data_IF_023117200293
#
_entry.id   IF_023117200293
#
_cell.length_a   1.000
_cell.length_b   1.000
_cell.length_c   1.000
_cell.angle_alpha   90.00
_cell.angle_beta   90.00
_cell.angle_gamma   90.00
#
_symmetry.space_group_name_H-M   'P 1'
#
loop_
_entity.id
_entity.type
_entity.pdbx_description
1 polymer ?
#
# COMPACT_ATOMS: atom_id res chain seq x y z
N UNK A 1 51.10 2.71 -35.67
CA UNK A 1 50.02 2.18 -34.62
C UNK A 1 48.94 2.74 -35.45
N UNK A 2 47.70 2.15 -36.15
CA UNK A 2 46.78 2.87 -37.32
C UNK A 2 45.79 3.55 -36.22
N UNK A 3 45.16 4.23 -36.59
CA UNK A 3 44.73 5.21 -35.92
C UNK A 3 42.99 4.42 -35.60
N UNK A 4 42.78 3.43 -36.96
CA UNK A 4 41.78 3.51 -37.45
C UNK A 4 40.93 1.82 -35.89
N UNK A 5 42.77 1.53 -35.55
CA UNK A 5 42.33 0.06 -34.56
C UNK A 5 42.21 0.77 -33.09
N UNK A 6 42.39 1.82 -32.69
CA UNK A 6 41.47 2.52 -31.37
C UNK A 6 39.82 3.07 -31.65
N UNK A 7 39.34 3.46 -32.54
CA UNK A 7 38.18 3.71 -33.02
C UNK A 7 37.22 2.29 -32.38
N UNK A 8 37.58 0.75 -33.12
CA UNK A 8 37.08 -0.43 -32.92
C UNK A 8 36.80 -0.51 -31.44
N UNK A 9 37.66 -0.41 -31.15
CA UNK A 9 37.92 -0.46 -29.76
C UNK A 9 37.20 0.24 -28.54
N UNK A 10 36.74 1.43 -28.87
CA UNK A 10 35.72 2.02 -28.27
C UNK A 10 34.32 1.99 -28.03
N UNK A 11 34.13 1.59 -29.40
CA UNK A 11 32.71 0.76 -29.98
C UNK A 11 32.32 -0.30 -29.44
N UNK A 12 33.30 -1.08 -28.50
CA UNK A 12 32.79 -2.40 -27.74
C UNK A 12 32.04 -2.14 -26.39
N UNK A 13 32.20 -0.80 -25.86
CA UNK A 13 31.96 -0.86 -25.10
C UNK A 13 30.36 0.24 -25.03
N UNK A 14 29.62 -0.48 -25.14
CA UNK A 14 27.88 0.02 -25.08
C UNK A 14 27.97 -1.69 -24.17
N UNK A 15 27.60 -1.45 -23.28
CA UNK A 15 26.92 -1.97 -22.11
C UNK A 15 25.33 -1.59 -22.59
N UNK A 16 24.68 -2.61 -22.88
CA UNK A 16 23.72 -2.81 -23.07
C UNK A 16 22.69 -2.64 -21.46
N UNK A 17 22.83 -1.52 -21.63
CA UNK A 17 22.05 -1.22 -19.62
C UNK A 17 20.43 -0.62 -20.09
N UNK A 18 19.88 -1.43 -20.69
CA UNK A 18 18.60 -1.98 -20.38
C UNK A 18 18.56 -2.92 -19.47
N UNK A 19 19.12 -2.91 -18.19
CA UNK A 19 18.56 -3.47 -17.32
C UNK A 19 17.18 -2.40 -16.60
N UNK A 20 16.35 -3.68 -17.70
CA UNK A 20 14.94 -3.24 -17.15
C UNK A 20 14.39 -3.57 -15.50
N UNK A 21 15.41 -2.66 -15.04
CA UNK A 21 15.41 -3.16 -13.16
C UNK A 21 13.43 -3.05 -13.22
N UNK A 22 13.48 -4.25 -12.78
CA UNK A 22 11.72 -4.25 -12.17
C UNK A 22 11.91 -3.71 -10.89
N UNK A 23 11.23 -2.91 -10.65
CA UNK A 23 10.72 -2.27 -9.27
C UNK A 23 10.32 -3.22 -8.45
N UNK A 24 11.03 -3.42 -7.31
CA UNK A 24 10.36 -5.06 -6.58
C UNK A 24 9.76 -4.09 -5.37
N UNK A 25 8.60 -3.97 -5.14
CA UNK A 25 7.69 -3.24 -4.29
C UNK A 25 7.20 -4.46 -3.37
N UNK A 26 6.41 -4.23 -2.28
CA UNK A 26 6.48 -5.06 -1.01
C UNK A 26 5.18 -6.18 -1.34
N UNK A 27 5.69 -7.30 -1.95
CA UNK A 27 4.49 -8.39 -2.04
C UNK A 27 3.94 -8.73 -1.00
N UNK A 28 2.89 -9.50 -1.33
CA UNK A 28 2.16 -9.91 0.38
C UNK A 28 0.83 -10.62 0.02
N UNK A 29 0.80 -12.04 0.39
CA UNK A 29 -0.59 -12.62 0.17
C UNK A 29 -2.08 -11.67 0.65
N UNK A 30 -2.72 -12.18 -1.07
CA UNK A 30 -4.31 -11.07 -0.62
C UNK A 30 -5.04 -11.65 1.11
N UNK A 31 -4.62 -12.75 1.07
CA UNK A 31 -5.07 -13.18 2.63
C UNK A 31 -4.57 -12.76 3.90
N UNK A 32 -3.69 -12.20 3.48
CA UNK A 32 -2.83 -11.84 4.83
C UNK A 32 -2.68 -10.41 4.66
N UNK A 33 -2.64 -9.61 3.65
CA UNK A 33 -3.43 -8.44 3.67
C UNK A 33 -4.66 -7.79 4.60
N UNK A 34 -5.49 -9.21 3.91
CA UNK A 34 -7.10 -8.76 4.18
C UNK A 34 -6.94 -9.59 5.89
N UNK A 35 -6.24 -10.02 6.54
CA UNK A 35 -6.25 -10.33 7.76
C UNK A 35 -5.68 -9.37 8.74
N UNK A 36 -4.79 -8.48 8.14
CA UNK A 36 -3.83 -7.32 8.90
C UNK A 36 -4.74 -5.95 8.71
N UNK A 37 -5.05 -5.81 7.57
CA UNK A 37 -5.80 -4.96 7.48
C UNK A 37 -7.31 -4.66 8.25
N UNK A 38 -7.71 -6.01 8.23
CA UNK A 38 -8.53 -5.68 8.72
C UNK A 38 -9.23 -5.94 10.23
N UNK A 39 -8.01 -7.11 11.19
CA UNK A 39 -7.55 -7.05 12.72
C UNK A 39 -7.01 -5.83 13.37
N UNK A 40 -6.82 -4.74 12.22
CA UNK A 40 -6.46 -3.57 12.40
C UNK A 40 -7.23 -2.82 12.49
N UNK A 41 -8.11 -2.62 12.00
CA UNK A 41 -9.12 -1.58 11.32
C UNK A 41 -8.28 -0.62 10.43
N UNK A 42 -7.75 -0.98 9.37
CA UNK A 42 -6.65 -0.40 8.51
C UNK A 42 -5.65 0.52 9.31
N UNK A 43 -5.15 -0.08 10.38
CA UNK A 43 -3.83 0.87 10.73
C UNK A 43 -2.52 -0.02 10.41
N UNK A 44 -3.10 -0.99 9.49
CA UNK A 44 -1.94 -1.88 8.64
C UNK A 44 -1.65 -0.67 7.31
N UNK A 45 -2.47 0.43 7.18
CA UNK A 45 -1.98 0.71 5.63
C UNK A 45 -0.65 1.80 6.16
N UNK A 46 -0.55 2.36 7.29
CA UNK A 46 0.57 2.88 7.65
C UNK A 46 2.28 1.99 7.34
N UNK A 47 1.98 0.85 7.84
CA UNK A 47 3.50 -0.05 7.79
C UNK A 47 2.97 -0.68 6.34
N UNK A 48 2.09 -0.64 5.37
CA UNK A 48 1.61 -1.37 4.14
C UNK A 48 2.58 -0.10 3.18
N UNK A 49 2.12 0.91 3.44
CA UNK A 49 2.33 2.29 2.65
C UNK A 49 3.93 2.65 2.75
N UNK A 50 4.54 2.57 4.44
CA UNK A 50 6.27 2.59 4.37
C UNK A 50 6.94 1.51 3.93
N UNK A 51 6.45 0.03 3.96
CA UNK A 51 6.58 -1.09 3.16
C UNK A 51 7.43 -0.49 1.93
N UNK A 52 6.44 -0.25 1.06
CA UNK A 52 6.06 -0.10 -0.46
C UNK A 52 7.27 1.18 -0.61
N UNK A 53 7.12 2.19 0.20
CA UNK A 53 8.14 3.21 -0.47
C UNK A 53 9.35 3.20 -0.10
N UNK A 54 9.61 2.45 1.41
CA UNK A 54 11.14 1.95 1.56
C UNK A 54 11.56 0.76 0.32
N UNK A 55 10.53 -0.06 -0.11
CA UNK A 55 11.11 -0.61 -1.09
C UNK A 55 11.34 -0.05 -2.31
N UNK A 56 10.30 0.77 -2.95
CA UNK A 56 10.81 1.66 -3.71
C UNK A 56 12.46 2.61 -3.83
N UNK A 57 12.41 3.17 -2.99
CA UNK A 57 13.52 3.85 -2.26
C UNK A 57 14.81 3.04 -2.41
N UNK A 58 15.04 2.17 -1.87
CA UNK A 58 16.14 1.01 -2.04
C UNK A 58 16.29 0.41 -3.65
N UNK A 59 15.74 0.45 -4.51
CA UNK A 59 15.76 -0.01 -5.87
C UNK A 59 16.17 1.30 -7.01
N UNK A 60 15.31 2.90 -6.60
CA UNK A 60 15.67 3.77 -6.89
C UNK A 60 16.60 4.68 -6.73
N UNK A 61 16.76 4.57 -5.36
CA UNK A 61 18.03 5.50 -4.73
C UNK A 61 16.98 6.99 -4.52
N UNK A 62 15.77 6.99 -4.70
CA UNK A 62 15.29 8.25 -4.79
C UNK A 62 15.55 8.93 -3.57
N UNK A 63 15.34 10.06 -3.25
CA UNK A 63 15.61 10.91 -2.10
C UNK A 63 14.21 11.37 -1.58
N UNK A 64 13.40 9.90 -0.66
CA UNK A 64 12.23 10.15 -0.53
C UNK A 64 12.51 9.94 1.01
N UNK A 65 11.05 10.16 1.80
CA UNK A 65 11.56 10.02 3.37
C UNK A 65 9.68 8.68 3.52
N UNK A 66 10.07 7.56 3.07
CA UNK A 66 9.21 6.34 3.46
C UNK A 66 8.36 6.66 4.72
N UNK A 67 8.93 7.06 6.08
CA UNK A 67 8.23 7.54 7.12
C UNK A 67 7.23 8.24 7.53
N UNK A 68 7.36 9.45 6.64
CA UNK A 68 6.79 10.36 6.47
C UNK A 68 5.15 9.93 5.02
N UNK A 69 6.00 9.29 3.85
CA UNK A 69 5.19 9.14 3.29
C UNK A 69 3.82 7.81 3.26
N UNK A 70 4.28 7.54 4.80
CA UNK A 70 3.44 6.12 5.31
C UNK A 70 2.48 6.93 6.32
N UNK A 71 3.07 7.85 7.22
CA UNK A 71 1.99 8.50 8.01
C UNK A 71 1.14 9.59 7.03
N UNK A 72 1.47 10.28 6.20
CA UNK A 72 0.39 10.57 5.35
C UNK A 72 0.15 10.07 4.38
N UNK A 73 -0.11 8.39 4.47
CA UNK A 73 -0.92 7.25 3.07
C UNK A 73 -1.24 7.83 2.61
N UNK A 74 -2.56 8.70 3.27
CA UNK A 74 -3.91 8.78 1.93
C UNK A 74 -3.21 10.00 0.96
N UNK A 75 -2.61 10.90 1.10
CA UNK A 75 -1.97 11.59 0.10
C UNK A 75 -0.68 11.22 -0.73
N UNK A 76 -0.05 10.36 -0.46
CA UNK A 76 0.65 9.16 -0.86
C UNK A 76 0.26 7.97 -1.75
N UNK A 77 -1.26 7.47 -1.70
CA UNK A 77 -1.79 6.30 -2.36
C UNK A 77 -1.79 7.08 -3.84
N UNK A 78 -2.17 7.54 -4.59
CA UNK A 78 -2.17 8.57 -5.82
C UNK A 78 -0.61 7.77 -6.14
N UNK A 79 0.99 8.55 -6.00
CA UNK A 79 1.80 8.54 -6.59
C UNK A 79 2.56 7.16 -6.28
N UNK A 80 1.93 6.43 -5.59
CA UNK A 80 2.37 5.07 -5.15
C UNK A 80 1.86 4.28 -6.37
N UNK A 81 0.45 4.47 -6.72
CA UNK A 81 0.12 3.68 -7.61
C UNK A 81 0.23 4.04 -9.23
N UNK A 82 0.29 5.10 -9.01
CA UNK A 82 1.61 5.32 -10.83
C UNK A 82 2.45 4.75 -10.37
N UNK A 83 3.36 4.68 -9.50
CA UNK A 83 4.91 3.87 -9.80
C UNK A 83 4.51 2.19 -9.90
N UNK A 84 3.77 1.99 -9.72
CA UNK A 84 2.93 0.30 -9.87
C UNK A 84 2.39 0.45 -11.08
N UNK A 85 1.62 1.30 -12.24
CA UNK A 85 1.18 0.86 -12.96
C UNK A 85 2.87 1.25 -14.15
N UNK A 86 3.57 2.67 -13.93
CA UNK A 86 4.41 2.80 -14.64
C UNK A 86 5.61 1.58 -14.53
N UNK A 87 5.86 1.03 -13.74
CA UNK A 87 6.15 -0.86 -13.21
C UNK A 87 5.82 -1.76 -14.58
N UNK A 88 4.26 -1.77 -14.02
CA UNK A 88 3.62 -3.00 -15.11
C UNK A 88 3.66 -2.30 -16.57
N UNK A 89 3.59 -1.14 -17.02
CA UNK A 89 3.98 -0.94 -18.26
C UNK A 89 5.35 -1.16 -18.66
N UNK A 90 6.17 -0.59 -18.30
CA UNK A 90 7.57 -0.91 -18.64
C UNK A 90 8.05 -2.62 -18.77
N UNK A 91 7.61 -3.97 -17.57
CA UNK A 91 7.33 -4.92 -18.35
C UNK A 91 6.42 -5.91 -19.22
N UNK A 92 6.04 -4.48 -20.12
CA UNK A 92 5.55 -5.24 -21.29
C UNK A 92 3.94 -5.74 -20.58
N UNK A 93 3.73 -5.37 -19.54
CA UNK A 93 2.66 -6.48 -19.31
C UNK A 93 1.34 -5.19 -18.90
N UNK A 94 0.06 -5.86 -19.65
CA UNK A 94 -1.20 -4.71 -20.11
C UNK A 94 -1.78 -5.27 -18.80
N UNK A 95 -1.68 -4.60 -17.59
CA UNK A 95 -2.24 -4.75 -16.58
C UNK A 95 -3.40 -3.79 -15.66
N UNK A 96 -4.41 -3.54 -16.52
CA UNK A 96 -5.04 -2.57 -15.82
C UNK A 96 -6.56 -2.92 -14.51
N UNK A 97 -5.88 -1.75 -13.71
CA UNK A 97 -6.38 -2.27 -12.84
C UNK A 97 -6.98 -0.52 -12.02
N UNK A 98 -7.50 0.26 -13.14
CA UNK A 98 -7.49 1.80 -12.80
C UNK A 98 -7.11 2.12 -11.34
N UNK A 99 -5.30 2.70 -11.82
CA UNK A 99 -4.92 3.30 -10.97
C UNK A 99 -5.57 4.16 -10.11
N UNK A 100 -6.34 5.46 -11.30
CA UNK A 100 -6.28 6.57 -10.97
C UNK A 100 -7.31 6.92 -10.16
N UNK A 101 -8.62 5.97 -10.94
CA UNK A 101 -10.12 6.17 -9.93
C UNK A 101 -10.29 5.37 -8.63
N UNK A 102 -9.58 4.36 -8.56
CA UNK A 102 -9.49 3.77 -7.30
C UNK A 102 -8.65 4.48 -6.20
N UNK A 103 -7.37 5.05 -6.42
CA UNK A 103 -6.52 5.93 -6.11
C UNK A 103 -7.38 7.06 -5.15
N UNK A 104 -8.07 7.58 -5.99
CA UNK A 104 -9.31 8.90 -5.64
C UNK A 104 -10.88 8.70 -5.08
N UNK A 105 -11.03 7.07 -5.08
CA UNK A 105 -12.20 6.86 -4.71
C UNK A 105 -11.06 6.67 -2.46
N UNK A 106 -10.12 5.92 -2.57
CA UNK A 106 -10.04 5.62 -1.22
C UNK A 106 -9.55 7.13 -0.66
N UNK A 107 -9.05 7.85 -0.97
CA UNK A 107 -9.05 9.21 -0.58
C UNK A 107 -9.95 9.81 -0.33
N UNK A 108 -11.30 9.86 -0.72
CA UNK A 108 -12.49 10.23 -0.76
C UNK A 108 -13.15 9.81 0.70
N UNK A 109 -12.96 8.30 0.23
CA UNK A 109 -14.26 7.44 1.96
C UNK A 109 -12.89 7.53 2.92
N UNK A 110 -11.50 8.10 3.42
CA UNK A 110 -10.62 8.30 3.79
C UNK A 110 -11.22 9.58 4.91
N UNK A 111 -10.75 11.04 3.35
CA UNK A 111 -11.84 12.17 3.70
C UNK A 111 -13.03 12.15 4.55
N UNK A 112 -13.87 11.73 4.39
CA UNK A 112 -15.60 10.99 4.37
C UNK A 112 -15.18 10.91 6.08
N UNK A 113 -14.68 9.58 6.03
CA UNK A 113 -14.68 9.27 7.20
C UNK A 113 -13.98 10.03 8.13
N UNK A 114 -12.84 10.65 7.93
CA UNK A 114 -12.13 11.93 8.64
C UNK A 114 -13.64 12.78 8.75
N UNK A 115 -14.18 13.19 8.09
CA UNK A 115 -15.21 14.76 7.99
C UNK A 115 -16.65 13.89 9.15
N UNK A 116 -16.30 12.50 8.84
CA UNK A 116 -17.74 12.08 9.98
C UNK A 116 -17.52 11.81 11.69
N UNK A 117 -16.10 11.73 11.31
CA UNK A 117 -15.19 11.52 12.99
C UNK A 117 -15.22 12.73 13.45
N UNK A 118 -15.42 13.60 12.98
CA UNK A 118 -14.96 15.30 13.57
C UNK A 118 -16.71 15.83 13.53
N UNK A 119 -17.55 16.12 12.61
CA UNK A 119 -18.38 16.18 12.64
C UNK A 119 -19.60 15.99 13.81
N UNK A 120 -19.36 14.59 14.17
CA UNK A 120 -20.52 13.46 14.78
C UNK A 120 -19.40 13.26 16.17
N UNK A 121 -19.24 14.33 16.88
CA UNK A 121 -18.52 14.62 18.17
C UNK A 121 -19.15 13.84 19.18
N UNK A 122 -20.67 14.28 18.84
CA UNK A 122 -21.17 13.82 20.73
C UNK A 122 -21.39 12.03 20.68
N UNK A 123 -21.67 12.17 22.26
CA UNK A 123 -21.57 10.49 22.43
C UNK A 123 -22.97 9.66 21.60
N UNK A 124 -23.91 10.84 21.54
CA UNK A 124 -25.17 9.88 20.75
C UNK A 124 -24.93 9.24 19.57
N UNK A 125 -23.76 10.13 18.94
CA UNK A 125 -23.58 9.97 17.72
C UNK A 125 -22.38 8.89 17.33
N UNK A 126 -22.11 8.21 18.65
CA UNK A 126 -20.60 7.55 18.60
C UNK A 126 -20.82 6.42 17.77
N UNK A 127 -21.97 5.59 17.61
CA UNK A 127 -22.71 4.12 17.54
C UNK A 127 -22.42 4.25 16.26
N UNK A 128 -23.06 5.39 15.46
CA UNK A 128 -23.16 5.95 13.98
C UNK A 128 -21.97 5.84 13.52
N UNK A 129 -21.17 6.89 14.00
CA UNK A 129 -19.85 6.79 13.73
C UNK A 129 -19.25 6.00 13.61
N UNK A 130 -19.32 5.07 14.97
CA UNK A 130 -18.55 3.43 14.63
C UNK A 130 -19.12 2.39 13.13
N UNK A 131 -19.87 2.45 12.66
CA UNK A 131 -20.72 1.58 12.05
C UNK A 131 -20.48 2.10 10.85
N UNK A 132 -20.59 3.50 10.25
CA UNK A 132 -20.29 4.35 9.27
C UNK A 132 -18.41 3.90 8.98
N UNK A 133 -17.64 4.04 9.88
CA UNK A 133 -16.35 3.79 9.83
C UNK A 133 -15.96 2.75 9.25
N UNK A 134 -16.48 1.67 10.29
CA UNK A 134 -16.49 0.26 9.62
C UNK A 134 -16.63 0.01 8.30
N UNK A 135 -18.01 0.18 7.97
CA UNK A 135 -18.53 0.48 6.12
C UNK A 135 -17.51 0.97 5.51
N UNK A 136 -16.87 2.28 6.00
CA UNK A 136 -15.68 2.99 4.92
C UNK A 136 -14.55 2.20 4.91
N UNK A 137 -13.54 2.11 5.81
CA UNK A 137 -12.80 0.49 6.23
C UNK A 137 -12.55 -0.27 5.11
N UNK A 138 -14.44 -1.16 4.98
CA UNK A 138 -14.46 -2.12 4.33
C UNK A 138 -14.46 -2.14 2.43
N UNK A 139 -15.15 -0.68 2.81
CA UNK A 139 -15.57 -0.31 1.02
C UNK A 139 -13.64 0.15 0.86
N UNK A 140 -13.08 0.84 1.09
CA UNK A 140 -11.47 0.84 1.44
C UNK A 140 -10.53 -0.71 0.89
N UNK A 141 -10.82 -1.49 1.70
CA UNK A 141 -10.06 -2.76 1.81
C UNK A 141 -10.31 -3.37 0.10
N UNK A 142 -11.75 -3.44 -0.25
CA UNK A 142 -11.92 -3.62 -1.32
C UNK A 142 -10.47 -2.96 -3.20
N UNK A 143 -10.70 -1.99 -2.57
CA UNK A 143 -9.83 -0.87 -3.51
C UNK A 143 -7.76 -1.26 -3.68
N UNK A 144 -7.83 -1.58 -2.04
CA UNK A 144 -6.80 -1.54 -2.16
C UNK A 144 -6.08 -3.37 -2.11
N UNK A 145 -6.78 -4.10 -2.31
CA UNK A 145 -6.60 -5.69 -2.48
C UNK A 145 -6.32 -5.65 -3.85
N UNK A 146 -7.31 -4.54 -4.94
CA UNK A 146 -6.77 -4.93 -6.39
C UNK A 146 -5.11 -4.27 -6.60
N UNK A 147 -4.86 -2.99 -5.37
CA UNK A 147 -3.43 -2.31 -5.35
C UNK A 147 -2.68 -3.68 -5.16
N UNK A 148 -3.15 -4.63 -4.10
CA UNK A 148 -1.82 -5.23 -3.66
C UNK A 148 -2.03 -6.38 -4.85
N UNK A 149 -2.77 -6.86 -5.51
CA UNK A 149 -2.40 -7.34 -6.53
C UNK A 149 -2.03 -7.18 -7.55
N UNK A 150 -1.62 -5.85 -8.38
CA UNK A 150 -0.98 -5.02 -9.13
C UNK A 150 0.49 -5.10 -9.17
N UNK A 151 0.89 -4.76 -7.36
CA UNK A 151 2.28 -5.03 -6.62
C UNK A 151 2.83 -6.39 -6.85
N UNK A 152 2.27 -7.35 -6.49
CA UNK A 152 2.27 -8.66 -6.72
C UNK A 152 2.30 -8.73 -7.85
N UNK A 153 1.61 -9.09 -8.91
CA UNK A 153 1.97 -9.18 -10.60
C UNK A 153 3.03 -8.30 -11.09
N UNK A 154 3.22 -6.90 -10.61
CA UNK A 154 4.66 -6.43 -11.14
C UNK A 154 6.07 -6.97 -10.67
N UNK A 155 5.88 -7.13 -9.40
CA UNK A 155 7.19 -8.57 -8.93
C UNK A 155 7.06 -9.80 -9.21
N UNK A 156 6.21 -10.36 -10.56
CA UNK A 156 6.04 -11.81 -10.66
C UNK A 156 5.99 -12.68 -9.59
N UNK A 157 5.33 -12.63 -8.87
CA UNK A 157 4.57 -13.09 -7.59
C UNK A 157 3.38 -12.92 -7.38
N UNK A 158 2.18 -13.54 -8.43
CA UNK A 158 0.47 -13.14 -8.56
C UNK A 158 -0.04 -13.23 -7.03
N UNK A 159 0.33 -14.48 -6.65
CA UNK A 159 -0.25 -15.00 -5.39
C UNK A 159 0.25 -14.28 -4.04
N UNK A 160 1.59 -13.33 -3.90
CA UNK A 160 2.44 -13.07 -2.87
C UNK A 160 2.59 -14.27 -1.66
N UNK A 161 3.47 -15.63 -2.42
CA UNK A 161 3.58 -16.82 -1.86
C UNK A 161 4.69 -16.35 -1.06
N UNK A 162 5.60 -15.29 -1.50
CA UNK A 162 6.77 -15.06 -1.09
C UNK A 162 6.76 -14.85 0.18
N UNK A 163 5.21 -14.07 0.56
CA UNK A 163 5.04 -13.31 1.73
C UNK A 163 3.64 -13.88 2.54
N UNK A 164 3.63 -14.86 2.41
CA UNK A 164 2.04 -15.73 2.92
C UNK A 164 1.99 -16.06 4.04
N UNK A 165 2.96 -16.42 4.92
CA UNK A 165 2.94 -16.85 5.98
C UNK A 165 2.90 -15.67 7.03
N UNK A 166 1.76 -15.73 8.32
CA UNK A 166 2.15 -15.31 9.24
C UNK A 166 3.24 -15.10 10.24
N UNK A 167 3.55 -14.52 10.47
CA UNK A 167 5.04 -13.96 11.79
C UNK A 167 4.34 -14.17 13.12
N UNK A 168 4.90 -14.38 14.23
CA UNK A 168 4.37 -14.13 15.55
C UNK A 168 4.07 -12.40 15.65
N UNK A 169 5.08 -11.76 15.21
CA UNK A 169 5.14 -10.38 14.97
C UNK A 169 3.44 -9.72 14.58
N UNK A 170 3.34 -10.39 13.44
CA UNK A 170 1.78 -10.50 12.87
C UNK A 170 0.51 -10.48 13.91
N UNK A 171 1.08 -11.66 14.08
CA UNK A 171 -0.02 -12.39 15.19
C UNK A 171 -0.30 -11.40 16.47
N UNK A 172 0.73 -10.47 16.89
CA UNK A 172 0.79 -9.67 18.30
C UNK A 172 0.05 -8.20 17.52
N UNK A 173 0.22 -7.92 16.63
CA UNK A 173 -0.43 -6.37 15.68
C UNK A 173 -1.85 -6.82 15.55
N UNK A 174 -2.12 -7.90 15.11
CA UNK A 174 -3.61 -8.70 14.67
C UNK A 174 -4.60 -8.20 16.50
N UNK A 175 -3.66 -8.99 17.46
CA UNK A 175 -4.49 -9.17 18.56
C UNK A 175 -4.43 -7.43 19.07
N UNK A 176 -3.24 -7.23 19.21
CA UNK A 176 -3.58 -5.59 19.58
C UNK A 176 -4.72 -5.17 19.21
N UNK A 177 -4.32 -4.80 17.82
CA UNK A 177 -5.37 -4.00 17.26
C UNK A 177 -6.97 -4.84 17.39
N UNK A 178 -7.09 -6.42 17.53
CA UNK A 178 -8.85 -5.94 17.84
C UNK A 178 -8.92 -5.53 19.28
N UNK A 179 -8.17 -6.05 20.52
CA UNK A 179 -8.13 -5.61 21.89
C UNK A 179 -8.75 -4.39 21.45
N UNK A 180 -7.75 -3.18 21.16
CA UNK A 180 -7.81 -1.80 20.87
C UNK A 180 -9.33 -1.57 20.32
N UNK A 181 -9.88 -2.02 18.95
CA UNK A 181 -11.37 -2.00 18.94
C UNK A 181 -12.10 -2.51 19.87
N UNK A 182 -11.89 -3.69 20.54
CA UNK A 182 -13.02 -3.99 21.32
C UNK A 182 -12.98 -3.15 22.62
N UNK A 183 -12.06 -2.58 22.94
CA UNK A 183 -12.17 -1.52 23.88
C UNK A 183 -12.61 -0.05 23.74
N UNK A 184 -12.11 0.63 22.33
CA UNK A 184 -13.25 1.30 21.75
C UNK A 184 -14.90 1.37 21.97
N UNK A 185 -14.83 0.01 21.31
CA UNK A 185 -16.43 -0.33 21.18
C UNK A 185 -17.14 -0.44 22.62
N UNK A 186 -16.49 -1.00 23.61
CA UNK A 186 -16.99 -1.25 24.91
C UNK A 186 -16.75 0.42 25.31
N UNK A 187 -15.79 1.63 25.13
CA UNK A 187 -15.94 2.55 25.82
C UNK A 187 -17.59 3.06 25.51
N UNK A 188 -17.68 3.28 24.16
CA UNK A 188 -18.91 3.68 23.36
C UNK A 188 -20.19 3.71 23.99
N UNK A 189 -19.88 2.24 23.88
CA UNK A 189 -21.64 1.04 24.92
C UNK A 189 -21.53 2.00 26.21
N UNK A 190 -20.37 2.09 26.58
CA UNK A 190 -20.42 2.72 28.29
C UNK A 190 -20.80 3.85 28.21
N UNK A 191 -20.25 4.69 27.80
CA UNK A 191 -21.35 6.10 27.73
C UNK A 191 -22.32 6.27 26.88
N UNK A 192 -23.15 5.61 26.28
CA UNK A 192 -24.46 5.38 25.92
C UNK A 192 -25.27 5.43 27.13
N UNK A 193 -25.02 4.65 28.36
CA UNK A 193 -25.40 4.30 29.53
C UNK A 193 -25.72 5.46 30.24
#
# INVERSE_FOLDING_TARGET
MNPATEAGNRLSKTTPWCDDKRINLYVVSVSKFLLLYGLTAGGYMVYWSYRNWASYKAETGAPIAPLLRAALWPFFILPLFEVVQNGLDRTGRCYFWQPETRGLLIMLLVMFSVLVSTLFTRPADAVYVLFTNAVLITGCCAMLVAAQRAINMLAGDPQGSVNKALSWANFAWMVAGTLLMAIVGYMEFMSQR
#
